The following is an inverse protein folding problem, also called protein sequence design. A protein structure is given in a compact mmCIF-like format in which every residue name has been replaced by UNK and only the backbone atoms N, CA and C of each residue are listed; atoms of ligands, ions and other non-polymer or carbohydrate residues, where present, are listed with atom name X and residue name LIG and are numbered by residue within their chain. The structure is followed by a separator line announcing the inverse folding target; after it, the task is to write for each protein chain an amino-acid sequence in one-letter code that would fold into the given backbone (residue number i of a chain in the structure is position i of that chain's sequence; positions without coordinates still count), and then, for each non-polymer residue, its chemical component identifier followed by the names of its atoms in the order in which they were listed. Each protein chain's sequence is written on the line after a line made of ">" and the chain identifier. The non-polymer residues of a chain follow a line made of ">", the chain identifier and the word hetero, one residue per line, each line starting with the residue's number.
data_IF_699300957171
#
_entry.id   IF_699300957171
#
_cell.length_a   1.000
_cell.length_b   1.000
_cell.length_c   1.000
_cell.angle_alpha   90.00
_cell.angle_beta   90.00
_cell.angle_gamma   90.00
#
_symmetry.space_group_name_H-M   'P 1'
#
loop_
_entity.id
_entity.type
_entity.pdbx_description
1 polymer ?
#
# COMPACT_ATOMS: atom_id res chain seq x y z
N UNK A 1 30.81 -5.96 -8.68
CA UNK A 1 29.92 -5.13 -9.81
C UNK A 1 28.99 -6.19 -10.68
N UNK A 2 27.74 -6.34 -11.00
CA UNK A 2 27.21 -6.14 -11.89
C UNK A 2 25.89 -7.61 -10.79
N UNK A 3 25.18 -7.24 -10.22
CA UNK A 3 24.18 -8.04 -10.05
C UNK A 3 22.45 -7.14 -9.90
N UNK A 4 22.73 -6.27 -10.95
CA UNK A 4 21.56 -5.38 -11.55
C UNK A 4 20.56 -7.06 -11.05
N UNK A 5 19.85 -7.38 -10.32
CA UNK A 5 19.25 -8.52 -10.28
C UNK A 5 17.85 -8.08 -11.43
N UNK A 6 17.75 -9.15 -12.28
CA UNK A 6 17.12 -9.23 -13.21
C UNK A 6 15.30 -9.29 -12.45
N UNK A 7 14.66 -8.33 -12.21
CA UNK A 7 13.61 -8.49 -11.63
C UNK A 7 12.79 -9.56 -12.37
N UNK A 8 12.48 -10.32 -11.43
CA UNK A 8 11.85 -11.50 -12.15
C UNK A 8 10.34 -11.52 -11.61
N UNK A 9 9.92 -10.37 -11.48
CA UNK A 9 8.46 -9.98 -11.06
C UNK A 9 7.42 -10.81 -12.03
N UNK A 10 7.36 -10.66 -13.56
CA UNK A 10 6.61 -11.53 -14.39
C UNK A 10 6.97 -12.86 -14.25
N UNK A 11 7.59 -13.83 -14.13
CA UNK A 11 8.26 -14.74 -14.05
C UNK A 11 8.25 -15.87 -13.00
N UNK A 12 8.43 -15.16 -12.03
CA UNK A 12 7.82 -15.13 -10.43
C UNK A 12 5.78 -15.36 -10.52
N UNK A 13 5.77 -14.18 -10.89
CA UNK A 13 4.37 -14.50 -11.17
C UNK A 13 3.65 -15.27 -11.75
N UNK A 14 3.83 -15.58 -12.90
CA UNK A 14 3.23 -16.69 -13.92
C UNK A 14 3.60 -18.16 -13.40
N UNK A 15 4.61 -18.01 -12.37
CA UNK A 15 5.10 -19.94 -12.21
C UNK A 15 3.84 -20.15 -10.70
N UNK A 16 3.74 -18.57 -10.03
CA UNK A 16 2.51 -19.00 -8.98
C UNK A 16 1.52 -19.10 -9.26
N UNK A 17 1.09 -18.20 -10.46
CA UNK A 17 -0.56 -18.23 -10.55
C UNK A 17 -0.71 -19.54 -11.60
N UNK A 18 0.56 -20.21 -12.13
CA UNK A 18 0.32 -21.49 -12.92
C UNK A 18 0.47 -22.69 -11.43
N UNK A 19 0.57 -22.25 -10.33
CA UNK A 19 0.57 -23.21 -8.97
C UNK A 19 -0.76 -23.21 -8.48
N UNK A 20 -1.57 -22.15 -9.02
CA UNK A 20 -2.72 -21.89 -7.97
C UNK A 20 -2.64 -20.88 -6.57
N UNK A 21 -1.05 -20.57 -6.53
CA UNK A 21 -0.78 -19.54 -5.22
C UNK A 21 -2.05 -18.33 -5.20
N UNK A 22 -2.13 -18.05 -3.77
CA UNK A 22 -2.94 -16.87 -3.44
C UNK A 22 -2.26 -15.32 -4.41
N UNK A 23 -2.85 -14.67 -4.63
CA UNK A 23 -2.48 -13.26 -5.74
C UNK A 23 -1.67 -12.59 -4.31
N UNK A 24 -0.88 -11.87 -5.11
CA UNK A 24 0.31 -11.25 -4.28
C UNK A 24 -0.37 -10.59 -3.22
N UNK A 25 -1.38 -9.43 -2.97
CA UNK A 25 -1.78 -8.75 -2.25
C UNK A 25 -3.55 -9.35 -1.10
N UNK A 26 -3.53 -11.15 -1.50
CA UNK A 26 -5.17 -11.58 -0.89
C UNK A 26 -5.48 -11.49 0.02
N UNK A 27 -4.57 -10.83 1.18
CA UNK A 27 -4.38 -10.77 2.60
C UNK A 27 -4.49 -9.73 2.88
N UNK A 28 -4.38 -8.60 1.91
CA UNK A 28 -3.79 -7.25 2.59
C UNK A 28 -4.70 -5.98 2.35
N UNK A 29 -4.93 -5.28 3.05
CA UNK A 29 -6.33 -4.23 2.69
C UNK A 29 -5.21 -2.49 2.79
N UNK A 30 -5.51 -1.60 1.92
CA UNK A 30 -5.31 -0.62 1.31
C UNK A 30 -5.92 0.35 1.84
N UNK A 31 -5.82 1.82 2.30
CA UNK A 31 -6.69 3.26 1.54
C UNK A 31 -5.88 4.09 1.16
N UNK A 32 -6.47 4.59 0.33
CA UNK A 32 -5.60 5.35 -0.49
C UNK A 32 -5.93 7.02 -0.53
N UNK A 33 -5.17 7.65 -0.37
CA UNK A 33 -5.04 9.31 0.41
C UNK A 33 -6.47 10.08 -0.61
N UNK A 34 -7.05 10.91 -0.39
CA UNK A 34 -7.76 11.59 -0.90
C UNK A 34 -7.07 12.88 -1.63
N UNK A 35 -5.55 12.82 -1.26
CA UNK A 35 -5.12 13.86 -2.05
C UNK A 35 -4.37 13.40 -2.78
N UNK A 36 -4.10 12.38 -3.33
CA UNK A 36 -4.19 11.46 -4.24
C UNK A 36 -4.12 11.56 -5.79
N UNK A 37 -3.84 12.38 -6.51
CA UNK A 37 -4.26 12.64 -8.09
C UNK A 37 -5.24 11.18 -8.59
N UNK A 38 -6.82 11.79 -8.99
CA UNK A 38 -7.38 11.03 -9.41
C UNK A 38 -7.19 9.87 -10.55
N UNK A 39 -6.11 10.45 -11.59
CA UNK A 39 -5.49 9.67 -12.37
C UNK A 39 -4.72 8.65 -12.16
N UNK A 40 -3.50 8.75 -10.91
CA UNK A 40 -2.73 7.83 -9.83
C UNK A 40 -3.70 7.35 -9.08
N UNK A 41 -4.55 7.68 -8.21
CA UNK A 41 -5.65 6.90 -7.72
C UNK A 41 -6.96 6.07 -8.35
N UNK A 42 -6.91 6.01 -8.86
CA UNK A 42 -7.70 4.76 -10.28
C UNK A 42 -6.63 3.75 -10.83
N UNK A 43 -5.44 4.18 -11.17
CA UNK A 43 -4.35 3.21 -11.41
C UNK A 43 -4.36 2.55 -10.21
N UNK A 44 -4.05 3.48 -9.41
CA UNK A 44 -3.18 2.86 -7.89
C UNK A 44 -4.53 1.47 -7.46
N UNK A 45 -5.79 1.95 -7.40
CA UNK A 45 -6.81 1.11 -7.07
C UNK A 45 -6.74 0.01 -7.73
N UNK A 46 -6.94 0.19 -9.17
CA UNK A 46 -7.10 -0.97 -10.39
C UNK A 46 -5.88 -1.76 -9.81
N UNK A 47 -4.30 -1.52 -9.73
CA UNK A 47 -3.42 -2.53 -9.70
C UNK A 47 -3.63 -3.38 -8.41
N UNK A 48 -4.02 -2.61 -7.36
CA UNK A 48 -4.27 -3.80 -5.29
C UNK A 48 -5.38 -4.69 -6.47
N UNK A 49 -6.42 -3.98 -6.83
CA UNK A 49 -7.59 -5.14 -7.20
C UNK A 49 -6.80 -5.78 -7.96
N UNK A 50 -6.30 -5.79 -8.82
CA UNK A 50 -5.98 -6.93 -10.05
C UNK A 50 -4.59 -7.95 -8.87
N UNK A 51 -3.78 -7.57 -8.32
CA UNK A 51 -2.77 -8.15 -7.13
C UNK A 51 -3.80 -8.79 -6.04
N UNK A 52 -5.18 -8.72 -5.93
CA UNK A 52 -6.09 -9.00 -5.12
C UNK A 52 -6.14 -8.62 -3.43
N UNK A 53 -5.74 -7.38 -3.63
CA UNK A 53 -5.95 -6.22 -2.34
C UNK A 53 -7.10 -5.91 -2.13
N UNK A 54 -7.45 -5.49 -0.81
CA UNK A 54 -8.97 -4.50 -1.03
C UNK A 54 -8.48 -3.37 -0.71
N UNK A 55 -9.18 -2.68 -1.40
CA UNK A 55 -8.78 -1.11 -1.06
C UNK A 55 -10.12 -0.58 0.06
N UNK A 56 -10.20 0.04 0.92
CA UNK A 56 -10.84 0.48 1.70
C UNK A 56 -11.45 1.68 2.13
N UNK A 57 -12.34 2.61 2.68
CA UNK A 57 -12.54 4.11 2.79
C UNK A 57 -12.30 4.33 4.20
N UNK A 58 -11.39 5.55 4.14
CA UNK A 58 -10.80 5.48 5.70
C UNK A 58 -11.82 5.58 6.88
N UNK A 59 -13.21 5.37 6.62
CA UNK A 59 -14.07 4.93 7.72
C UNK A 59 -13.53 3.97 8.35
N UNK A 60 -13.54 2.89 7.22
CA UNK A 60 -13.45 1.52 7.51
C UNK A 60 -12.08 0.86 7.92
N UNK A 61 -11.41 1.74 7.52
CA UNK A 61 -9.87 1.75 8.08
C UNK A 61 -10.12 1.69 9.45
N UNK A 62 -10.27 3.33 9.84
CA UNK A 62 -10.53 3.55 11.17
C UNK A 62 -11.20 2.39 12.01
N UNK A 63 -12.18 2.02 11.49
CA UNK A 63 -12.68 0.53 12.25
C UNK A 63 -12.35 -0.37 12.88
N UNK A 64 -11.25 -1.00 11.28
CA UNK A 64 -10.53 -2.25 11.62
C UNK A 64 -9.47 -1.54 12.49
N UNK A 65 -8.79 -0.43 12.58
CA UNK A 65 -7.48 0.09 13.63
C UNK A 65 -8.62 -0.05 15.04
N UNK A 66 -9.38 0.38 15.26
CA UNK A 66 -9.97 0.69 16.40
C UNK A 66 -9.95 -0.69 16.46
N UNK A 67 -10.94 -1.58 16.16
CA UNK A 67 -11.65 -2.89 16.79
C UNK A 67 -10.68 -4.18 15.46
N UNK A 68 -9.25 -4.58 16.31
CA UNK A 68 -9.16 -5.19 15.36
C UNK A 68 -9.87 -6.64 15.30
N UNK A 69 -10.39 -7.01 16.67
CA UNK A 69 -11.34 -7.98 17.19
C UNK A 69 -12.51 -8.40 16.57
N UNK A 70 -13.12 -7.32 15.80
CA UNK A 70 -14.80 -7.13 15.16
C UNK A 70 -14.66 -7.55 13.89
N UNK A 71 -13.55 -7.64 13.21
CA UNK A 71 -13.68 -8.07 12.23
C UNK A 71 -13.91 -9.84 12.15
N UNK A 72 -15.26 -10.38 11.55
CA UNK A 72 -15.72 -11.53 12.05
C UNK A 72 -14.78 -12.73 11.79
N UNK A 73 -13.91 -12.64 11.83
CA UNK A 73 -12.42 -13.87 11.16
C UNK A 73 -11.20 -13.87 12.75
N UNK A 74 -11.78 -14.66 13.12
CA UNK A 74 -10.26 -15.29 14.18
C UNK A 74 -9.17 -15.66 13.22
N UNK A 75 -8.46 -14.39 12.40
CA UNK A 75 -7.24 -14.81 12.01
C UNK A 75 -6.79 -13.03 12.14
N UNK A 76 -5.53 -13.51 12.39
CA UNK A 76 -4.75 -12.04 12.90
C UNK A 76 -5.13 -11.00 12.44
N UNK A 77 -4.69 -9.82 12.79
CA UNK A 77 -4.93 -8.41 11.83
C UNK A 77 -4.48 -8.61 11.04
N UNK A 78 -5.35 -8.27 9.66
CA UNK A 78 -4.49 -7.95 8.14
C UNK A 78 -3.64 -6.55 8.51
N UNK A 79 -2.58 -6.47 7.67
CA UNK A 79 -1.92 -5.71 7.86
C UNK A 79 -2.58 -4.82 7.15
N UNK A 80 -2.66 -3.45 6.98
CA UNK A 80 -3.81 -2.47 6.48
C UNK A 80 -2.65 -1.21 6.20
N UNK A 81 -2.79 -0.87 4.74
CA UNK A 81 -1.27 0.16 4.45
C UNK A 81 -2.64 1.62 3.92
N UNK A 82 -1.54 2.36 4.29
CA UNK A 82 -2.53 3.67 3.76
C UNK A 82 -1.62 4.55 2.61
N UNK A 83 -1.86 4.25 1.35
CA UNK A 83 -1.42 4.79 0.55
C UNK A 83 -1.48 6.52 0.46
N UNK A 84 -0.16 7.14 -0.04
CA UNK A 84 -0.46 8.85 -0.38
C UNK A 84 0.66 8.66 -1.62
N UNK A 85 0.68 9.79 -2.31
CA UNK A 85 0.90 10.32 -3.64
C UNK A 85 2.35 10.56 -3.25
N UNK A 86 3.69 10.88 -4.21
CA UNK A 86 4.68 11.17 -4.27
C UNK A 86 4.75 12.41 -4.95
N UNK A 87 3.91 12.47 -5.98
CA UNK A 87 4.13 13.47 -7.45
C UNK A 87 3.25 14.89 -6.61
N UNK A 88 4.02 15.92 -6.90
CA UNK A 88 3.69 17.10 -5.92
C UNK A 88 2.06 17.46 -6.33
N UNK A 89 1.49 18.18 -5.61
CA UNK A 89 -0.19 18.14 -5.78
C UNK A 89 -0.05 19.26 -7.26
N UNK A 90 -0.79 18.52 -8.27
CA UNK A 90 -0.43 18.95 -9.71
C UNK A 90 -1.70 20.19 -9.47
N UNK A 91 -1.45 21.50 -10.19
CA UNK A 91 -2.07 22.67 -10.39
C UNK A 91 -3.54 22.83 -10.44
N UNK A 92 -3.96 21.62 -9.68
CA UNK A 92 -5.32 21.33 -10.00
C UNK A 92 -5.85 20.33 -8.82
N UNK A 93 -5.29 20.13 -7.67
CA UNK A 93 -5.90 20.46 -6.22
C UNK A 93 -5.27 21.37 -5.36
N UNK A 94 -6.60 21.80 -4.61
CA UNK A 94 -6.49 22.90 -4.09
C UNK A 94 -6.49 22.79 -2.61
N UNK A 95 -5.54 21.74 -2.45
CA UNK A 95 -4.82 20.75 -1.36
C UNK A 95 -3.75 21.41 -0.79
N UNK A 96 -3.91 21.83 -0.05
CA UNK A 96 -2.02 22.94 0.71
C UNK A 96 -1.41 21.84 1.01
N UNK A 97 0.31 21.51 0.96
CA UNK A 97 0.69 20.22 1.24
C UNK A 97 0.56 19.72 2.41
N UNK A 98 0.00 20.75 3.30
CA UNK A 98 0.22 20.75 4.87
C UNK A 98 -0.84 19.84 5.21
N UNK A 99 -2.36 20.15 4.40
CA UNK A 99 -4.03 19.37 4.62
C UNK A 99 -2.94 18.10 4.32
N UNK A 100 -2.44 17.17 3.33
CA UNK A 100 -1.75 15.81 2.93
C UNK A 100 -0.73 15.58 4.18
N UNK A 101 -0.03 16.47 4.59
CA UNK A 101 0.86 15.67 5.58
C UNK A 101 0.17 15.43 6.82
N UNK A 102 -0.83 16.26 6.83
CA UNK A 102 -1.75 16.14 8.53
C UNK A 102 -2.80 14.44 8.54
N UNK A 103 -3.20 14.39 7.07
CA UNK A 103 -3.55 13.14 6.42
C UNK A 103 -2.68 11.96 7.09
N UNK A 104 -1.78 12.27 6.34
CA UNK A 104 -0.89 10.94 6.23
C UNK A 104 -0.59 10.80 8.05
N UNK A 105 0.11 11.88 8.96
CA UNK A 105 0.21 12.36 9.94
C UNK A 105 -0.87 11.03 11.11
N UNK A 106 -2.65 11.69 10.93
CA UNK A 106 -3.27 11.18 11.19
C UNK A 106 -3.52 9.72 11.17
N UNK A 107 -3.42 9.21 9.88
CA UNK A 107 -3.50 7.23 9.56
C UNK A 107 -2.15 6.82 10.10
N UNK A 108 -1.17 7.85 9.93
CA UNK A 108 -0.49 6.72 11.00
C UNK A 108 -0.02 6.91 13.06
N UNK A 109 -0.77 7.68 13.54
CA UNK A 109 -1.33 7.90 14.60
C UNK A 109 -2.17 7.10 14.82
N UNK A 110 -3.47 6.52 13.91
CA UNK A 110 -4.36 5.73 13.96
C UNK A 110 -3.67 4.36 13.61
N UNK A 111 -2.45 4.11 13.58
CA UNK A 111 -1.89 2.40 13.73
C UNK A 111 -1.49 2.12 12.26
N UNK A 112 -1.97 2.96 11.10
CA UNK A 112 -1.92 2.41 9.61
C UNK A 112 -0.35 2.19 8.95
N UNK A 113 -0.33 1.56 8.71
CA UNK A 113 1.50 1.63 7.78
C UNK A 113 1.26 2.38 6.58
N UNK A 114 1.56 3.65 6.59
CA UNK A 114 1.71 4.43 5.84
C UNK A 114 3.21 4.36 4.63
N UNK A 115 2.82 4.18 3.16
CA UNK A 115 3.60 3.87 2.24
C UNK A 115 3.21 4.81 1.40
N UNK A 116 4.28 5.35 0.04
CA UNK A 116 3.68 5.95 -1.04
C UNK A 116 3.29 5.26 -2.25
N UNK A 117 2.92 5.42 -3.11
CA UNK A 117 1.98 5.00 -4.25
C UNK A 117 3.69 3.83 -5.59
N UNK A 118 4.52 4.40 -5.03
CA UNK A 118 5.71 3.85 -5.60
C UNK A 118 6.19 2.39 -5.30
N UNK A 119 6.00 2.26 -3.68
CA UNK A 119 6.33 1.50 -3.11
C UNK A 119 5.17 0.18 -3.47
N UNK A 120 4.09 0.32 -3.86
CA UNK A 120 2.84 -0.39 -4.63
C UNK A 120 3.17 -0.77 -5.88
N UNK A 121 3.90 -0.08 -6.63
CA UNK A 121 4.42 -0.24 -7.93
C UNK A 121 5.64 -1.30 -8.03
N UNK A 122 6.82 -1.24 -7.35
CA UNK A 122 7.67 -1.83 -6.89
C UNK A 122 7.47 -3.09 -6.38
N UNK A 123 6.47 -3.42 -5.23
CA UNK A 123 5.94 -4.35 -4.75
C UNK A 123 5.38 -5.60 -5.81
N UNK A 124 4.24 -5.27 -6.94
CA UNK A 124 3.70 -5.57 -7.97
C UNK A 124 5.18 -5.71 -8.89
N UNK A 125 5.95 -4.89 -9.49
CA UNK A 125 6.94 -5.24 -10.64
C UNK A 125 8.12 -6.00 -9.77
N UNK A 126 8.08 -6.36 -8.75
CA UNK A 126 9.10 -7.59 -8.19
C UNK A 126 8.07 -8.48 -8.06
N UNK A 127 6.95 -8.91 -7.87
CA UNK A 127 6.04 -10.04 -7.79
C UNK A 127 6.24 -10.43 -5.76
N UNK A 128 6.87 -9.21 -5.01
CA UNK A 128 6.95 -9.32 -3.53
C UNK A 128 6.47 -8.22 -2.86
N UNK A 129 5.32 -8.93 -2.04
CA UNK A 129 4.80 -7.68 -1.07
C UNK A 129 5.68 -8.03 0.28
N UNK A 130 6.96 -8.48 0.84
CA UNK A 130 8.09 -7.64 1.59
C UNK A 130 8.32 -6.27 1.30
N UNK A 131 8.31 -5.80 0.00
CA UNK A 131 8.43 -4.37 -0.51
C UNK A 131 7.68 -3.75 0.55
N UNK A 132 6.26 -3.40 0.56
CA UNK A 132 5.49 -2.93 1.62
C UNK A 132 5.65 -3.20 3.17
N UNK A 133 6.63 -3.77 3.11
CA UNK A 133 6.97 -3.85 5.29
C UNK A 133 8.26 -3.19 5.37
N UNK A 134 9.63 -3.23 4.10
CA UNK A 134 10.74 -2.63 4.17
C UNK A 134 11.22 -0.91 4.19
N UNK A 135 9.84 -0.20 4.21
CA UNK A 135 9.71 0.74 4.53
C UNK A 135 9.60 1.62 5.90
N UNK A 136 9.67 0.39 6.88
CA UNK A 136 9.15 0.44 8.35
C UNK A 136 11.22 -0.08 8.67
N UNK A 137 12.11 -0.27 8.28
CA UNK A 137 13.82 -0.59 8.39
C UNK A 137 14.49 0.50 8.33
N UNK A 138 14.33 1.46 7.45
CA UNK A 138 15.31 2.39 7.54
C UNK A 138 15.07 4.03 8.00
N UNK A 139 13.74 4.01 8.91
CA UNK A 139 13.61 5.02 9.60
C UNK A 139 14.21 4.63 10.94
N UNK A 140 15.04 3.82 11.25
CA UNK A 140 15.54 3.58 12.47
C UNK A 140 17.33 3.52 12.31
N UNK A 141 17.74 3.75 11.58
CA UNK A 141 19.14 4.06 11.72
C UNK A 141 19.84 5.37 11.21
N UNK A 142 19.48 6.38 11.83
CA UNK A 142 20.54 7.47 12.61
C UNK A 142 20.07 7.79 13.67
N UNK A 143 20.62 7.36 15.39
CA UNK A 143 21.35 7.88 16.44
C UNK A 143 22.06 9.10 16.36
#
# INVERSE_FOLDING_TARGET
>A
MDSLGTINGPKQGRIRASEGAPKLFSVLCFCLSDFMSPDNRDRTRDLIAAAGGRVLEKRDLRLLLENPDRSSSSVKPRPCYFVYDVDPPGEFRSGSLQEEMEEVREQAAAGAQVICHLTVLDAVAAYDAEILLTVKKDRFVTS
#
